data_IF_036722914569
#
_entry.id   IF_036722914569
#
_cell.length_a   1.000
_cell.length_b   1.000
_cell.length_c   1.000
_cell.angle_alpha   90.00
_cell.angle_beta   90.00
_cell.angle_gamma   90.00
#
_symmetry.space_group_name_H-M   'P 1'
#
loop_
_entity.id
_entity.type
_entity.pdbx_description
1 polymer ?
#
# COMPACT_ATOMS: atom_id res chain seq x y z
N UNK A 1 -12.84 2.62 22.79
CA UNK A 1 -12.66 2.33 24.36
C UNK A 1 -11.69 0.68 23.95
N UNK A 2 -11.06 0.01 25.02
CA UNK A 2 -10.20 -0.59 25.18
C UNK A 2 -11.17 -2.05 25.96
N UNK A 3 -11.49 -3.17 25.67
CA UNK A 3 -12.49 -3.84 26.02
C UNK A 3 -11.33 -4.96 27.43
N UNK A 4 -12.29 -4.93 28.35
CA UNK A 4 -11.80 -5.93 29.34
C UNK A 4 -11.21 -7.59 29.09
N UNK A 5 -10.22 -7.42 29.76
CA UNK A 5 -9.84 -9.33 29.29
C UNK A 5 -11.28 -10.53 29.63
N UNK A 6 -11.59 -10.07 30.71
CA UNK A 6 -12.98 -10.77 31.10
C UNK A 6 -14.36 -10.50 30.25
N UNK A 7 -14.64 -9.40 29.81
CA UNK A 7 -15.71 -9.62 28.66
C UNK A 7 -14.56 -10.16 27.46
N UNK A 8 -13.79 -9.92 27.14
CA UNK A 8 -13.34 -10.69 25.67
C UNK A 8 -13.33 -12.08 25.76
N UNK A 9 -12.91 -12.68 26.94
CA UNK A 9 -12.82 -14.51 27.00
C UNK A 9 -14.51 -14.45 26.81
N UNK A 10 -15.49 -14.03 27.38
CA UNK A 10 -16.86 -14.54 27.89
C UNK A 10 -17.42 -14.29 26.24
N UNK A 11 -16.95 -13.18 25.06
CA UNK A 11 -17.44 -13.09 24.21
C UNK A 11 -16.86 -14.25 23.20
N UNK A 12 -15.26 -15.00 23.41
CA UNK A 12 -14.85 -15.86 22.85
C UNK A 12 -15.53 -17.35 23.40
N UNK A 13 -15.75 -17.64 24.74
CA UNK A 13 -16.50 -18.50 25.32
C UNK A 13 -17.71 -18.50 24.43
N UNK A 14 -19.10 -17.63 24.65
CA UNK A 14 -20.31 -17.67 24.14
C UNK A 14 -19.93 -18.53 22.60
N UNK A 15 -19.32 -17.53 22.11
CA UNK A 15 -18.77 -18.11 20.65
C UNK A 15 -18.36 -19.38 20.00
N UNK A 16 -17.68 -19.98 21.43
CA UNK A 16 -17.25 -21.38 21.36
C UNK A 16 -17.83 -22.90 21.02
N UNK A 17 -17.25 -23.94 20.76
CA UNK A 17 -18.09 -25.05 20.63
C UNK A 17 -18.78 -25.41 22.26
N UNK A 18 -20.15 -26.25 22.31
CA UNK A 18 -20.36 -26.51 23.74
C UNK A 18 -19.53 -27.52 24.49
N UNK A 19 -18.35 -28.02 23.84
CA UNK A 19 -17.66 -28.90 24.95
C UNK A 19 -16.41 -27.63 25.70
N UNK A 20 -15.95 -26.30 24.72
CA UNK A 20 -15.35 -25.40 25.01
C UNK A 20 -15.95 -24.93 26.23
N UNK A 21 -17.50 -24.32 26.04
CA UNK A 21 -18.20 -24.09 26.61
C UNK A 21 -18.38 -24.67 28.51
N UNK A 22 -18.41 -26.00 28.42
CA UNK A 22 -18.49 -26.66 29.66
C UNK A 22 -17.29 -26.92 30.24
N UNK A 23 -15.88 -26.74 29.34
CA UNK A 23 -14.52 -27.18 30.22
C UNK A 23 -13.82 -25.42 30.55
N UNK A 24 -14.42 -24.59 29.81
CA UNK A 24 -13.68 -23.34 30.21
C UNK A 24 -14.63 -22.43 30.99
N UNK A 25 -14.45 -22.11 32.64
CA UNK A 25 -15.35 -21.49 32.75
C UNK A 25 -15.46 -19.44 32.62
N UNK A 26 -16.46 -19.15 32.46
CA UNK A 26 -17.19 -17.72 32.74
C UNK A 26 -16.13 -16.80 32.75
N UNK A 27 -15.23 -16.27 32.53
CA UNK A 27 -14.15 -14.92 33.23
C UNK A 27 -14.77 -13.85 34.00
N UNK A 28 -16.42 -13.89 33.38
CA UNK A 28 -16.89 -12.70 34.70
C UNK A 28 -17.07 -13.29 36.06
N UNK A 29 -17.82 -14.44 35.32
CA UNK A 29 -18.44 -15.21 36.72
C UNK A 29 -17.51 -15.68 37.78
N UNK A 30 -16.03 -15.77 37.43
CA UNK A 30 -14.98 -17.00 38.10
C UNK A 30 -13.29 -16.03 38.36
N UNK A 31 -13.79 -15.09 37.19
CA UNK A 31 -12.43 -14.54 37.53
C UNK A 31 -11.62 -14.78 36.25
N UNK A 32 -10.68 -13.78 35.90
CA UNK A 32 -9.64 -14.24 34.50
C UNK A 32 -8.74 -15.23 34.87
N UNK A 33 -8.49 -15.13 36.06
CA UNK A 33 -7.22 -16.51 37.20
C UNK A 33 -7.71 -17.47 36.90
N UNK A 34 -9.00 -17.83 37.54
CA UNK A 34 -9.51 -19.15 37.30
C UNK A 34 -9.76 -19.76 35.80
N UNK A 35 -10.23 -18.96 34.38
CA UNK A 35 -10.38 -18.96 33.47
C UNK A 35 -9.03 -19.56 32.97
N UNK A 36 -8.00 -18.57 33.22
CA UNK A 36 -6.52 -18.76 32.86
C UNK A 36 -6.02 -19.82 33.20
N UNK A 37 -6.19 -20.71 34.42
CA UNK A 37 -5.61 -22.20 35.02
C UNK A 37 -6.37 -23.62 34.52
N UNK A 38 -7.82 -22.81 33.91
CA UNK A 38 -8.63 -24.32 32.86
C UNK A 38 -7.70 -23.99 31.47
N UNK A 39 -7.79 -22.82 31.02
CA UNK A 39 -7.21 -22.07 29.55
C UNK A 39 -5.71 -23.01 29.28
N UNK A 40 -4.64 -22.88 30.72
CA UNK A 40 -2.95 -23.65 30.43
C UNK A 40 -3.10 -24.75 31.02
N UNK A 41 -3.95 -25.47 31.13
CA UNK A 41 -4.09 -26.76 31.69
C UNK A 41 -3.65 -27.64 30.35
N UNK A 42 -2.72 -28.71 30.26
CA UNK A 42 -2.21 -29.22 29.19
C UNK A 42 -3.31 -30.20 29.04
N UNK A 43 -4.34 -30.36 29.46
CA UNK A 43 -5.06 -31.67 28.92
C UNK A 43 -6.16 -30.45 28.05
N UNK A 44 -6.26 -29.12 28.05
CA UNK A 44 -7.51 -28.44 27.62
C UNK A 44 -6.32 -27.46 26.24
N UNK A 45 -5.49 -27.81 25.81
CA UNK A 45 -4.35 -27.09 25.25
C UNK A 45 -5.15 -26.82 23.71
N UNK A 46 -6.06 -27.23 22.80
CA UNK A 46 -6.66 -27.28 21.94
C UNK A 46 -7.59 -26.12 22.39
N UNK A 47 -7.88 -25.92 23.34
CA UNK A 47 -9.17 -24.91 23.73
C UNK A 47 -8.37 -23.76 23.93
N UNK A 48 -7.19 -23.50 24.34
CA UNK A 48 -6.35 -22.76 24.66
C UNK A 48 -5.89 -21.90 22.91
N UNK A 49 -6.23 -23.05 22.20
CA UNK A 49 -5.46 -22.15 20.43
C UNK A 49 -6.69 -21.89 19.95
N UNK A 50 -8.15 -22.56 20.12
CA UNK A 50 -9.52 -22.10 19.62
C UNK A 50 -9.80 -20.50 20.03
N UNK A 51 -9.24 -20.80 21.50
CA UNK A 51 -9.82 -19.47 22.45
C UNK A 51 -8.71 -17.84 21.43
N UNK A 52 -7.03 -18.00 21.27
CA UNK A 52 -6.26 -17.35 20.74
C UNK A 52 -7.01 -17.33 19.26
N UNK A 53 -7.48 -18.18 18.17
CA UNK A 53 -7.74 -17.99 17.31
C UNK A 53 -9.03 -17.29 16.80
N UNK A 54 -10.05 -17.30 17.93
CA UNK A 54 -11.43 -16.82 17.84
C UNK A 54 -11.04 -15.12 18.24
N UNK A 55 -9.96 -14.79 18.92
CA UNK A 55 -9.64 -13.52 19.48
C UNK A 55 -9.08 -13.02 18.32
N UNK A 56 -8.18 -13.61 17.77
CA UNK A 56 -7.93 -12.72 16.25
C UNK A 56 -8.63 -12.61 15.58
N UNK A 57 -9.69 -13.89 14.98
CA UNK A 57 -10.93 -13.47 13.80
C UNK A 57 -11.64 -12.21 14.51
N UNK A 58 -11.96 -12.19 15.50
CA UNK A 58 -13.41 -11.48 16.47
C UNK A 58 -13.10 -10.11 16.57
N UNK A 59 -11.90 -10.06 17.52
CA UNK A 59 -11.40 -8.55 17.97
C UNK A 59 -10.78 -7.74 16.93
N UNK A 60 -9.87 -8.99 16.00
CA UNK A 60 -8.79 -8.63 15.41
C UNK A 60 -9.14 -7.14 14.66
N UNK A 61 -10.55 -7.31 14.03
CA UNK A 61 -10.78 -6.32 12.86
C UNK A 61 -11.03 -4.89 13.91
N UNK A 62 -11.69 -5.24 15.05
CA UNK A 62 -12.21 -3.72 16.06
C UNK A 62 -10.63 -3.07 16.34
N UNK A 63 -9.58 -3.65 16.68
CA UNK A 63 -8.44 -3.48 17.44
C UNK A 63 -7.65 -2.78 15.95
N UNK A 64 -7.66 -3.55 14.74
CA UNK A 64 -7.41 -3.27 13.80
C UNK A 64 -7.67 -1.09 13.29
N UNK A 65 -9.09 -1.48 13.59
CA UNK A 65 -9.59 0.05 13.23
C UNK A 65 -9.46 1.34 14.40
N UNK A 66 -8.49 0.50 15.00
CA UNK A 66 -8.40 1.46 16.59
C UNK A 66 -7.20 2.45 16.45
N UNK A 67 -6.09 1.38 15.58
CA UNK A 67 -4.95 1.53 15.52
C UNK A 67 -4.31 2.12 14.25
N UNK A 68 -3.83 3.15 14.02
CA UNK A 68 -3.03 3.65 12.74
C UNK A 68 -2.04 2.72 12.52
N UNK A 69 -2.27 1.68 11.55
CA UNK A 69 -0.77 0.87 10.45
C UNK A 69 -0.04 2.24 10.37
N UNK A 70 1.37 1.43 10.06
CA UNK A 70 2.55 2.19 8.63
C UNK A 70 1.25 1.81 7.34
N UNK A 71 1.39 3.02 6.99
CA UNK A 71 0.71 3.51 5.89
C UNK A 71 2.10 3.74 4.62
N UNK A 72 1.93 3.08 3.54
CA UNK A 72 3.31 2.83 2.53
C UNK A 72 2.38 4.36 1.65
N UNK A 73 4.15 5.59 1.65
CA UNK A 73 3.27 6.55 1.11
C UNK A 73 3.45 6.79 -0.31
N UNK A 74 4.42 5.50 -0.77
CA UNK A 74 4.12 5.40 -2.39
C UNK A 74 3.15 4.97 -2.74
N UNK A 75 2.00 4.20 -2.30
CA UNK A 75 1.21 3.42 -2.08
C UNK A 75 -0.11 4.47 -3.62
N UNK A 76 0.42 5.27 -3.91
CA UNK A 76 -0.43 5.90 -5.23
C UNK A 76 0.06 5.53 -6.16
N UNK A 77 1.27 5.14 -6.30
CA UNK A 77 1.56 4.04 -7.87
C UNK A 77 1.17 2.77 -7.66
N UNK A 78 0.23 2.90 -6.97
CA UNK A 78 -0.24 0.91 -6.71
C UNK A 78 -1.44 0.77 -7.64
N UNK A 79 -1.73 0.20 -8.48
CA UNK A 79 -2.57 -0.27 -9.01
C UNK A 79 -2.97 -1.16 -8.47
N UNK A 80 -5.04 -1.01 -9.00
CA UNK A 80 -5.33 -2.30 -7.98
C UNK A 80 -5.22 -3.46 -7.96
N UNK A 81 -5.71 -3.77 -7.14
CA UNK A 81 -5.72 -5.38 -6.68
C UNK A 81 -5.76 -6.28 -7.78
N UNK A 82 -5.10 -7.35 -8.00
CA UNK A 82 -5.76 -8.30 -8.93
C UNK A 82 -6.34 -9.52 -8.20
N UNK A 83 -7.69 -9.63 -8.59
CA UNK A 83 -8.74 -10.39 -7.61
C UNK A 83 -8.51 -11.66 -7.99
N UNK A 84 -8.37 -12.16 -9.51
CA UNK A 84 -8.51 -13.27 -10.46
C UNK A 84 -7.55 -13.23 -10.90
N UNK A 85 -6.26 -14.34 -11.12
CA UNK A 85 -5.24 -14.78 -12.22
C UNK A 85 -3.80 -14.33 -12.05
N UNK A 86 -2.91 -14.50 -12.74
CA UNK A 86 -1.45 -13.91 -11.91
C UNK A 86 -1.07 -13.36 -12.99
N UNK A 87 -1.42 -12.83 -14.42
CA UNK A 87 -1.47 -11.95 -15.49
C UNK A 87 -2.17 -10.79 -15.77
N UNK A 88 -1.73 -9.91 -15.49
CA UNK A 88 -1.86 -7.81 -16.37
C UNK A 88 -1.84 -8.04 -17.46
N UNK A 89 -2.81 -8.03 -18.18
CA UNK A 89 -2.56 -7.16 -20.02
C UNK A 89 -2.70 -5.51 -20.21
N UNK A 90 -1.83 -5.25 -20.41
CA UNK A 90 -1.81 -3.70 -20.57
C UNK A 90 -1.42 -2.97 -22.34
N UNK A 91 -2.73 -2.63 -22.52
CA UNK A 91 -3.03 -2.19 -23.96
C UNK A 91 -2.44 -0.75 -24.54
N UNK A 92 -1.82 -0.47 -25.19
CA UNK A 92 -1.77 0.84 -25.98
C UNK A 92 -1.99 0.88 -26.91
N UNK A 93 -2.99 2.23 -27.71
CA UNK A 93 -3.03 2.23 -29.07
C UNK A 93 -2.44 3.45 -29.42
N UNK A 94 -1.84 3.36 -30.28
CA UNK A 94 -0.90 4.67 -31.29
C UNK A 94 -2.20 5.81 -31.79
N UNK A 95 -2.11 7.00 -31.53
CA UNK A 95 -2.69 7.92 -32.17
C UNK A 95 -2.76 7.72 -33.51
N UNK A 96 -3.89 7.46 -34.36
CA UNK A 96 -4.00 7.86 -35.94
C UNK A 96 -4.09 9.48 -36.29
N UNK A 97 -2.79 9.36 -37.44
CA UNK A 97 -2.98 10.94 -37.69
C UNK A 97 -4.05 10.81 -38.66
N UNK A 98 -4.61 12.02 -38.88
CA UNK A 98 -5.85 12.72 -40.37
C UNK A 98 -5.19 12.60 -40.92
N UNK A 99 -5.65 12.13 -42.07
CA UNK A 99 -5.50 12.21 -43.87
C UNK A 99 -6.54 13.70 -44.41
N UNK A 100 -6.03 14.28 -45.18
CA UNK A 100 -7.18 14.50 -46.39
C UNK A 100 -8.28 13.67 -46.52
N UNK A 101 -9.50 14.43 -46.77
CA UNK A 101 -10.70 13.09 -46.98
C UNK A 101 -10.43 13.63 -48.60
N UNK A 102 -10.61 12.53 -49.22
CA UNK A 102 -10.38 11.74 -50.56
C UNK A 102 -11.49 10.98 -51.52
N UNK A 103 -12.78 11.79 -52.04
CA UNK A 103 -14.15 10.98 -52.51
C UNK A 103 -13.83 9.76 -53.02
N UNK A 104 -12.55 9.17 -53.83
CA UNK A 104 -11.86 8.19 -54.48
C UNK A 104 -12.43 7.00 -53.70
N UNK A 105 -13.22 5.89 -54.26
CA UNK A 105 -13.77 4.27 -53.96
C UNK A 105 -12.41 3.73 -53.68
N UNK A 106 -11.00 4.16 -53.96
CA UNK A 106 -9.76 3.13 -53.32
C UNK A 106 -9.68 3.51 -51.64
N UNK A 107 -9.85 4.67 -51.44
CA UNK A 107 -9.76 5.30 -50.63
C UNK A 107 -10.79 5.23 -49.49
N UNK A 108 -12.05 4.84 -49.71
CA UNK A 108 -12.91 4.66 -49.07
C UNK A 108 -13.07 2.78 -48.76
N UNK A 109 -12.54 2.16 -49.30
CA UNK A 109 -12.94 0.73 -49.02
C UNK A 109 -11.31 0.79 -48.19
N UNK A 110 -10.03 1.43 -48.36
CA UNK A 110 -8.82 1.21 -47.27
C UNK A 110 -9.23 1.01 -46.01
N UNK A 111 -8.76 0.16 -45.78
CA UNK A 111 -8.79 -0.20 -43.97
C UNK A 111 -7.43 -0.18 -43.07
N UNK A 112 -7.47 1.39 -42.32
CA UNK A 112 -6.71 1.63 -41.52
C UNK A 112 -7.37 0.88 -39.97
N UNK A 113 -6.12 0.10 -39.83
CA UNK A 113 -5.99 -0.47 -38.63
C UNK A 113 -5.00 0.29 -37.75
N UNK A 114 -5.43 0.59 -36.08
CA UNK A 114 -4.58 1.39 -35.35
C UNK A 114 -3.34 0.65 -34.98
N UNK A 115 -2.04 0.93 -35.16
CA UNK A 115 -1.24 -0.24 -34.30
C UNK A 115 -1.31 0.46 -32.69
N UNK A 116 -1.46 -1.34 -32.44
CA UNK A 116 -1.29 -1.46 -31.20
C UNK A 116 -0.20 -2.18 -30.28
N UNK A 117 0.85 -1.68 -29.02
CA UNK A 117 1.10 -2.41 -28.31
C UNK A 117 0.64 -3.06 -27.30
N UNK A 118 0.98 -3.99 -26.54
CA UNK A 118 0.69 -5.18 -25.66
C UNK A 118 1.82 -5.32 -24.68
N UNK A 119 1.53 -4.93 -23.11
CA UNK A 119 2.13 -5.69 -22.42
C UNK A 119 1.93 -6.48 -21.73
N UNK A 120 2.58 -7.76 -21.16
CA UNK A 120 2.07 -8.24 -19.74
C UNK A 120 3.09 -8.84 -18.70
N UNK A 121 2.46 -8.29 -17.40
CA UNK A 121 3.15 -8.62 -16.11
C UNK A 121 2.20 -9.77 -15.32
N UNK A 122 3.62 -9.82 -15.09
CA UNK A 122 3.09 -11.47 -14.23
C UNK A 122 3.40 -11.27 -12.70
N UNK A 123 2.64 -11.61 -11.77
CA UNK A 123 2.66 -12.21 -10.47
C UNK A 123 4.06 -12.96 -10.10
N UNK A 124 5.15 -12.24 -9.72
CA UNK A 124 6.62 -12.49 -9.36
C UNK A 124 6.83 -12.25 -7.70
N UNK A 125 6.08 -12.13 -6.79
CA UNK A 125 6.06 -12.50 -5.69
C UNK A 125 4.97 -12.97 -4.76
N UNK A 126 5.06 -13.67 -3.85
CA UNK A 126 4.42 -14.37 -3.50
C UNK A 126 4.74 -14.79 -1.95
N UNK A 127 4.95 -14.14 -0.84
CA UNK A 127 5.06 -13.82 0.73
C UNK A 127 4.32 -14.15 1.37
N UNK A 128 4.81 -14.40 2.73
CA UNK A 128 4.01 -14.64 3.66
C UNK A 128 4.76 -14.34 5.20
N UNK A 129 3.88 -14.05 5.80
CA UNK A 129 4.08 -13.44 7.01
C UNK A 129 3.99 -14.22 8.18
N UNK A 130 4.99 -15.36 8.55
CA UNK A 130 4.62 -16.07 9.51
C UNK A 130 4.65 -15.44 10.89
N UNK A 131 3.27 -15.50 11.83
CA UNK A 131 3.86 -15.24 13.82
C UNK A 131 3.76 -15.88 14.27
N UNK A 132 4.57 -16.29 15.24
CA UNK A 132 3.94 -17.27 16.29
C UNK A 132 4.42 -16.14 17.70
N UNK A 133 3.61 -17.15 18.72
CA UNK A 133 3.62 -16.45 19.89
C UNK A 133 4.04 -17.58 20.97
N UNK A 134 4.73 -17.12 22.12
CA UNK A 134 4.86 -18.33 23.22
C UNK A 134 3.71 -18.38 24.30
N UNK A 135 3.43 -19.41 24.70
CA UNK A 135 2.78 -19.74 26.06
C UNK A 135 2.91 -18.28 27.21
N UNK A 136 4.12 -18.21 27.35
CA UNK A 136 4.44 -17.10 28.50
C UNK A 136 4.35 -15.87 27.97
N UNK A 137 3.97 -15.13 26.81
CA UNK A 137 3.94 -13.99 26.16
C UNK A 137 1.97 -14.20 26.40
N UNK A 138 1.87 -14.99 26.27
CA UNK A 138 0.04 -15.19 26.10
C UNK A 138 -0.36 -15.56 27.31
N UNK A 139 0.48 -15.66 28.21
CA UNK A 139 0.18 -15.75 29.90
C UNK A 139 0.35 -13.84 30.22
N UNK A 140 1.47 -13.54 30.07
CA UNK A 140 1.51 -12.00 30.68
C UNK A 140 0.68 -10.98 29.89
N UNK A 141 0.10 -11.27 28.93
CA UNK A 141 -1.23 -10.67 28.02
C UNK A 141 -2.66 -10.73 28.79
N UNK A 142 -2.68 -12.11 30.39
CA UNK A 142 -3.36 -12.57 31.19
C UNK A 142 -3.41 -11.30 32.40
N UNK A 143 -2.47 -10.88 32.37
CA UNK A 143 -2.10 -10.26 34.12
C UNK A 143 -2.70 -9.08 34.30
N UNK A 144 -2.13 -8.12 32.92
CA UNK A 144 -2.63 -7.06 32.42
C UNK A 144 -4.14 -6.59 32.21
N UNK A 145 -4.93 -5.73 32.65
CA UNK A 145 -7.09 -5.80 32.37
C UNK A 145 -6.81 -5.90 31.03
N UNK A 146 -6.01 -4.56 30.38
CA UNK A 146 -6.09 -4.86 28.84
C UNK A 146 -5.22 -5.67 27.94
N UNK A 147 -4.16 -6.10 28.42
CA UNK A 147 -3.11 -7.16 28.08
C UNK A 147 -3.32 -8.37 26.84
N UNK A 148 -4.72 -8.69 26.46
CA UNK A 148 -5.01 -9.53 26.06
C UNK A 148 -5.86 -8.35 24.31
N UNK A 149 -6.21 -7.50 24.75
CA UNK A 149 -6.44 -5.91 23.15
C UNK A 149 -4.63 -6.05 23.04
N UNK A 150 -3.87 -5.63 23.17
CA UNK A 150 -2.38 -5.43 22.98
C UNK A 150 -2.20 -7.02 22.21
N UNK A 151 -2.44 -7.70 22.77
CA UNK A 151 -1.44 -8.91 22.43
C UNK A 151 -2.26 -9.20 20.92
N UNK A 152 -3.29 -9.23 20.79
CA UNK A 152 -4.33 -9.42 19.91
C UNK A 152 -3.91 -7.92 18.46
N UNK A 153 -3.23 -6.86 19.09
CA UNK A 153 -3.15 -5.74 18.25
C UNK A 153 -1.67 -5.97 17.51
N UNK A 154 -0.56 -6.74 18.05
CA UNK A 154 0.75 -6.94 18.19
C UNK A 154 0.37 -7.90 16.87
N UNK A 155 -0.56 -8.96 17.27
CA UNK A 155 -0.84 -10.47 15.94
C UNK A 155 -1.25 -9.69 14.87
N UNK A 156 -1.68 -9.01 14.84
CA UNK A 156 -2.68 -8.21 13.51
C UNK A 156 -1.42 -7.28 12.85
N UNK A 157 -1.14 -6.62 13.34
CA UNK A 157 -0.47 -5.06 13.11
C UNK A 157 1.03 -5.11 12.65
N UNK A 158 1.67 -6.43 13.38
CA UNK A 158 2.99 -6.91 12.54
C UNK A 158 3.38 -7.16 11.55
N UNK A 159 1.79 -8.22 10.60
CA UNK A 159 2.59 -8.72 9.52
C UNK A 159 2.06 -7.74 8.34
N UNK A 160 1.04 -6.83 9.01
CA UNK A 160 0.42 -5.73 7.75
C UNK A 160 1.63 -4.61 8.15
N UNK A 161 2.13 -4.11 8.93
CA UNK A 161 3.28 -3.30 8.88
C UNK A 161 4.88 -3.91 8.14
N UNK A 162 4.61 -5.12 8.40
CA UNK A 162 5.87 -5.82 7.41
C UNK A 162 5.66 -5.65 6.14
N UNK A 163 4.31 -5.98 5.60
CA UNK A 163 3.92 -5.91 4.26
C UNK A 163 3.89 -4.95 3.14
N UNK A 164 3.45 -3.25 4.62
CA UNK A 164 3.33 -2.47 3.96
C UNK A 164 4.75 -1.67 3.95
N UNK A 165 5.64 -2.28 4.81
CA UNK A 165 7.22 -1.23 4.53
C UNK A 165 8.01 -1.97 3.21
N UNK A 166 7.82 -3.70 3.31
CA UNK A 166 8.37 -4.22 2.22
C UNK A 166 7.94 -3.59 1.04
N UNK A 167 6.51 -3.67 0.40
CA UNK A 167 5.48 -2.94 -0.55
C UNK A 167 6.56 -1.03 -0.89
N UNK A 168 6.60 -0.88 0.18
CA UNK A 168 7.48 0.51 -0.05
C UNK A 168 8.90 0.36 -0.29
N UNK A 169 9.96 -0.67 0.29
CA UNK A 169 11.07 -0.89 0.11
C UNK A 169 11.00 -1.39 -1.77
N UNK A 170 10.40 -2.43 -2.05
CA UNK A 170 10.16 -2.62 -3.42
C UNK A 170 9.81 -1.63 -4.66
N UNK A 171 9.06 -0.43 -4.28
CA UNK A 171 8.76 0.68 -5.28
C UNK A 171 9.40 1.18 -5.11
N UNK A 172 10.55 1.55 -3.86
CA UNK A 172 12.01 2.23 -4.30
C UNK A 172 13.29 1.23 -4.73
N UNK A 173 13.08 0.15 -4.58
CA UNK A 173 14.12 -0.74 -5.63
C UNK A 173 13.71 -0.69 -7.03
N UNK A 174 12.41 -0.60 -7.25
CA UNK A 174 12.01 -0.59 -8.56
C UNK A 174 12.01 0.62 -9.30
N UNK A 175 11.88 2.20 -8.79
CA UNK A 175 11.91 3.29 -9.27
C UNK A 175 13.82 3.51 -9.38
N UNK A 176 14.79 3.12 -8.25
CA UNK A 176 16.00 2.59 -9.26
C UNK A 176 16.27 1.98 -10.24
N UNK A 177 16.27 0.74 -10.31
CA UNK A 177 16.10 -0.03 -11.28
C UNK A 177 15.45 0.46 -12.60
N UNK A 178 14.55 1.26 -12.64
CA UNK A 178 14.09 1.85 -13.77
C UNK A 178 15.26 3.15 -14.21
N UNK A 179 15.36 3.62 -13.20
CA UNK A 179 16.56 5.12 -13.40
C UNK A 179 17.81 5.06 -13.80
N UNK A 180 18.45 3.49 -13.37
CA UNK A 180 19.26 3.09 -13.87
C UNK A 180 19.55 2.20 -15.25
N UNK A 181 18.47 1.28 -15.54
CA UNK A 181 18.35 1.04 -16.61
C UNK A 181 17.51 1.06 -18.07
N UNK A 182 16.63 1.45 -17.66
CA UNK A 182 15.78 2.58 -19.00
C UNK A 182 15.62 3.88 -18.79
N UNK A 183 16.43 4.63 -17.87
CA UNK A 183 16.45 5.96 -17.43
C UNK A 183 15.04 6.96 -17.89
N UNK A 184 15.21 7.87 -16.81
CA UNK A 184 14.31 8.75 -16.39
C UNK A 184 14.16 9.88 -17.64
N UNK A 185 13.46 11.07 -17.90
CA UNK A 185 13.81 12.13 -18.51
C UNK A 185 14.21 13.04 -17.44
N UNK A 186 16.09 13.65 -17.35
CA UNK A 186 16.59 13.88 -16.37
C UNK A 186 16.90 15.48 -17.10
N UNK A 187 16.46 16.55 -16.33
CA UNK A 187 16.77 17.73 -15.87
C UNK A 187 18.52 18.24 -14.83
N UNK A 188 19.04 18.56 -15.75
CA UNK A 188 20.51 18.97 -14.72
C UNK A 188 20.36 20.58 -14.28
N UNK A 189 20.55 20.30 -13.42
CA UNK A 189 20.98 21.46 -12.30
C UNK A 189 22.13 22.11 -11.90
N UNK A 190 22.83 22.67 -11.94
CA UNK A 190 23.70 23.14 -11.72
C UNK A 190 24.39 23.38 -10.37
N UNK A 191 23.16 23.68 -9.48
CA UNK A 191 23.90 23.51 -8.35
C UNK A 191 22.65 22.65 -7.52
N UNK A 192 23.23 22.15 -6.44
CA UNK A 192 22.34 21.47 -5.28
C UNK A 192 21.17 22.49 -4.57
N UNK A 193 20.05 22.79 -4.27
CA UNK A 193 19.62 23.52 -3.62
C UNK A 193 19.49 24.00 -2.46
N UNK A 194 20.20 24.42 -1.60
CA UNK A 194 21.17 24.76 -0.30
C UNK A 194 20.79 25.94 0.66
N UNK A 195 20.34 27.03 -1.00
CA UNK A 195 19.75 28.48 -0.31
C UNK A 195 18.39 29.19 -1.19
N UNK A 196 18.28 30.26 -0.87
CA UNK A 196 16.81 30.56 -1.49
C UNK A 196 17.17 30.90 -3.14
N UNK A 197 18.17 31.43 -3.12
CA UNK A 197 18.54 31.07 -4.84
C UNK A 197 18.03 29.79 -5.64
N UNK A 198 19.26 28.88 -5.29
CA UNK A 198 19.30 27.72 -6.00
C UNK A 198 17.88 27.21 -5.56
N UNK A 199 16.84 26.97 -4.52
CA UNK A 199 15.72 26.52 -4.42
C UNK A 199 14.44 27.28 -5.46
N UNK A 200 15.07 28.76 -5.50
CA UNK A 200 13.70 29.11 -6.87
C UNK A 200 14.29 28.75 -7.83
N UNK A 201 15.58 28.13 -8.06
CA UNK A 201 16.39 27.83 -9.89
C UNK A 201 15.35 26.56 -9.71
N UNK A 202 15.16 25.73 -8.67
CA UNK A 202 14.75 24.01 -8.40
C UNK A 202 13.33 24.07 -8.67
N UNK A 203 12.77 25.17 -8.24
CA UNK A 203 11.06 25.64 -8.47
C UNK A 203 11.09 26.19 -10.16
N UNK A 204 11.52 27.02 -10.72
CA UNK A 204 11.33 27.18 -12.28
C UNK A 204 11.57 26.15 -12.87
N UNK A 205 12.95 24.65 -12.62
CA UNK A 205 12.24 23.72 -13.27
C UNK A 205 11.49 22.97 -13.44
N UNK A 206 10.90 22.61 -12.15
CA UNK A 206 9.60 21.97 -11.81
C UNK A 206 8.75 22.25 -12.51
N UNK A 207 8.21 23.76 -12.12
CA UNK A 207 6.95 24.54 -12.91
C UNK A 207 7.47 24.35 -14.63
N UNK A 208 8.86 24.37 -15.23
CA UNK A 208 8.83 24.55 -16.71
C UNK A 208 8.74 22.81 -16.86
N UNK A 209 9.03 21.85 -16.31
CA UNK A 209 8.98 20.72 -16.50
C UNK A 209 7.28 19.99 -16.46
N UNK A 210 6.83 20.25 -14.99
CA UNK A 210 5.00 20.20 -15.17
C UNK A 210 4.09 21.07 -15.92
N UNK A 211 4.61 22.05 -16.36
CA UNK A 211 3.78 22.96 -17.79
C UNK A 211 3.97 21.88 -18.96
N UNK A 212 5.59 21.13 -19.39
CA UNK A 212 5.85 20.60 -20.28
C UNK A 212 5.17 19.46 -20.42
N UNK A 213 5.16 18.60 -18.97
CA UNK A 213 4.33 17.40 -19.20
C UNK A 213 2.89 17.63 -19.61
N UNK A 214 2.28 18.74 -19.56
CA UNK A 214 0.57 18.62 -19.96
C UNK A 214 0.37 18.47 -21.35
N UNK A 215 1.64 18.65 -22.17
CA UNK A 215 1.43 18.88 -23.51
C UNK A 215 1.84 17.05 -23.82
N UNK A 216 1.17 16.61 -25.24
CA UNK A 216 1.97 15.22 -25.41
C UNK A 216 3.43 15.42 -25.82
N UNK A 217 4.28 14.31 -25.77
CA UNK A 217 5.66 14.75 -25.92
C UNK A 217 6.00 12.80 -26.17
N UNK A 218 6.91 12.61 -26.69
CA UNK A 218 7.54 11.21 -26.95
C UNK A 218 8.76 11.38 -26.26
N UNK A 219 9.30 12.44 -25.67
CA UNK A 219 10.64 12.86 -24.95
C UNK A 219 10.43 12.06 -22.89
N UNK A 220 9.06 12.04 -22.75
CA UNK A 220 9.03 11.56 -21.37
C UNK A 220 8.51 9.92 -21.13
N UNK A 221 8.92 9.25 -22.39
CA UNK A 221 7.93 7.61 -22.46
C UNK A 221 9.58 7.36 -22.70
N UNK A 222 10.18 6.85 -21.84
CA UNK A 222 11.91 6.15 -21.88
C UNK A 222 11.53 4.63 -22.71
N UNK A 223 10.72 4.20 -22.36
CA UNK A 223 10.54 2.67 -23.24
C UNK A 223 10.36 3.15 -25.01
N UNK A 224 9.63 4.17 -25.32
CA UNK A 224 9.24 4.57 -26.91
C UNK A 224 9.54 3.34 -27.91
N UNK A 225 8.82 2.31 -27.42
CA UNK A 225 8.62 1.28 -28.09
C UNK A 225 7.51 1.51 -29.19
N UNK A 226 6.78 2.32 -28.87
CA UNK A 226 5.24 2.34 -29.83
C UNK A 226 5.15 3.57 -30.40
N UNK A 227 6.31 4.15 -29.75
CA UNK A 227 6.25 6.51 -30.33
C UNK A 227 4.43 6.80 -29.97
N UNK A 228 4.50 6.08 -28.99
CA UNK A 228 3.21 7.01 -28.29
C UNK A 228 3.21 8.02 -27.26
N UNK A 229 2.78 9.21 -28.01
CA UNK A 229 2.80 10.62 -26.89
C UNK A 229 2.57 10.38 -25.46
N UNK A 230 3.28 10.86 -24.55
CA UNK A 230 2.80 10.97 -23.19
C UNK A 230 2.91 11.75 -22.44
N UNK A 231 1.24 12.38 -21.79
CA UNK A 231 1.14 13.65 -21.46
C UNK A 231 0.28 13.38 -19.88
N UNK A 232 0.53 14.39 -18.85
CA UNK A 232 0.13 14.08 -17.17
C UNK A 232 -0.57 15.40 -17.14
N UNK A 233 -1.95 15.21 -16.46
CA UNK A 233 -2.63 16.17 -16.07
C UNK A 233 -2.28 16.72 -14.63
N UNK A 234 -2.07 18.05 -14.26
CA UNK A 234 -1.17 18.55 -13.39
C UNK A 234 -2.16 17.49 -12.04
N UNK A 235 -3.12 17.29 -11.73
CA UNK A 235 -3.47 16.34 -10.56
C UNK A 235 -3.40 15.07 -10.74
N UNK A 236 -2.58 14.46 -11.87
CA UNK A 236 -1.80 12.92 -11.90
C UNK A 236 -0.53 12.84 -11.43
N UNK A 237 0.26 14.24 -11.52
CA UNK A 237 1.11 14.54 -10.96
C UNK A 237 1.62 14.10 -9.88
N UNK A 238 2.70 13.35 -9.16
CA UNK A 238 3.31 13.31 -7.96
C UNK A 238 4.39 13.87 -8.06
N UNK A 239 5.22 14.36 -6.54
CA UNK A 239 6.34 14.87 -6.43
C UNK A 239 7.16 14.15 -5.34
N UNK A 240 7.99 13.32 -5.50
CA UNK A 240 8.98 12.40 -4.58
C UNK A 240 10.43 13.42 -4.60
N UNK A 241 10.27 14.07 -3.08
CA UNK A 241 11.20 14.65 -3.08
C UNK A 241 12.38 14.82 -1.90
N UNK A 242 13.42 14.34 -1.43
CA UNK A 242 14.12 14.29 -0.50
C UNK A 242 13.69 15.26 0.59
N UNK A 243 13.77 15.16 1.88
CA UNK A 243 13.13 15.84 3.05
C UNK A 243 14.12 16.87 3.11
N UNK A 244 15.32 16.67 2.96
CA UNK A 244 16.39 18.06 2.82
C UNK A 244 16.17 19.03 2.11
N UNK A 245 15.74 18.92 1.10
CA UNK A 245 15.51 19.66 -0.26
C UNK A 245 14.11 20.34 0.18
N UNK A 246 13.08 19.55 0.47
CA UNK A 246 11.84 19.98 1.01
C UNK A 246 11.93 21.14 1.77
N UNK A 247 12.77 21.23 2.90
CA UNK A 247 12.82 21.95 4.12
C UNK A 247 13.23 23.49 3.42
N UNK A 248 14.40 23.71 2.09
CA UNK A 248 14.08 24.53 1.68
C UNK A 248 13.34 25.29 0.45
N UNK A 249 12.37 24.61 -0.05
CA UNK A 249 11.18 25.12 -0.42
C UNK A 249 10.41 25.77 -0.03
N UNK A 250 9.75 26.90 -0.48
CA UNK A 250 8.49 27.26 0.22
C UNK A 250 7.06 26.69 -0.49
N UNK A 251 6.41 25.97 0.76
CA UNK A 251 5.37 24.98 0.52
C UNK A 251 4.59 25.81 -0.13
N UNK A 252 3.72 27.40 -0.11
CA UNK A 252 2.84 28.07 -0.79
C UNK A 252 3.59 28.31 -2.61
N UNK A 253 4.46 28.03 -2.84
CA UNK A 253 5.15 27.97 -4.37
C UNK A 253 5.04 27.10 -4.91
N UNK A 254 5.29 25.43 -3.72
CA UNK A 254 5.09 24.07 -4.17
C UNK A 254 3.25 23.83 -4.50
N UNK A 255 2.75 24.38 -4.27
CA UNK A 255 1.33 24.14 -4.02
C UNK A 255 0.53 24.62 -5.13
N UNK A 256 1.36 25.97 -5.48
CA UNK A 256 0.82 26.71 -6.55
C UNK A 256 1.43 25.94 -8.22
N UNK A 257 2.68 25.48 -7.80
CA UNK A 257 3.45 24.44 -9.12
C UNK A 257 2.29 23.41 -9.73
N UNK A 258 1.27 23.03 -8.65
CA UNK A 258 0.80 21.47 -8.73
C UNK A 258 -0.98 21.58 -8.67
N UNK A 259 -1.05 22.81 -8.33
CA UNK A 259 -2.19 23.34 -8.43
C UNK A 259 -3.22 22.71 -7.22
N UNK A 260 -2.19 22.19 -6.27
CA UNK A 260 -3.02 21.65 -4.80
C UNK A 260 -3.49 22.48 -4.05
N UNK A 261 -4.51 22.02 -3.82
CA UNK A 261 -5.45 22.66 -2.51
C UNK A 261 -5.06 22.98 -1.52
N UNK A 262 -4.29 23.64 -0.40
CA UNK A 262 -3.86 24.03 0.49
C UNK A 262 -4.58 23.26 2.07
#
# INVERSE_FOLDING_TARGET
MAVDNATILDKVRIKGTDDYQQRIPSATQTGVANTMRHLFDPMNRQYLNDCVWNMVNRIGLTVMAQNAPFENPLAVFKKENLYWGSTVQEIAVKWIKAHGYKDDAEDLLKMHRPEAAVWFYEMNRRDQYPISWTDDELRQAFVDDFGLNRFVAQIMETPRNSDNYDEMNIMLALIRHYEQNLGFYKVHLDAVPNDETTAKTLLKALRATAGRMQFPSTQYNALNVTDIPAYANPQQMVLLVEPEYLASLDVDALSAVFQLDK
#
